data_IF_922403234239
#
_entry.id   IF_922403234239
#
_cell.length_a   1.000
_cell.length_b   1.000
_cell.length_c   1.000
_cell.angle_alpha   90.00
_cell.angle_beta   90.00
_cell.angle_gamma   90.00
#
_symmetry.space_group_name_H-M   'P 1'
#
loop_
_entity.id
_entity.type
_entity.pdbx_description
1 polymer ?
#
# COMPACT_ATOMS: atom_id res chain seq x y z
N UNK A 1 -19.79 -5.30 -0.72
CA UNK A 1 -19.16 -4.12 -0.48
C UNK A 1 -17.79 -4.41 -0.83
N UNK A 2 -17.15 -3.63 -1.69
CA UNK A 2 -16.63 -3.34 -3.25
C UNK A 2 -14.67 -4.48 -2.14
N UNK A 3 -14.32 -3.32 -0.96
CA UNK A 3 -13.58 -3.27 -0.75
C UNK A 3 -13.40 -4.34 0.05
N UNK A 4 -14.22 -5.52 0.38
CA UNK A 4 -14.60 -6.61 1.26
C UNK A 4 -13.66 -7.55 0.46
N UNK A 5 -14.45 -7.56 -0.85
CA UNK A 5 -13.81 -8.50 -2.21
C UNK A 5 -12.68 -8.19 -2.57
N UNK A 6 -12.04 -7.06 -2.30
CA UNK A 6 -10.21 -6.78 -2.49
C UNK A 6 -9.79 -7.52 -1.84
N UNK A 7 -9.62 -7.30 -0.43
CA UNK A 7 -9.47 -8.00 0.69
C UNK A 7 -9.45 -9.67 0.72
N UNK A 8 -10.55 -9.84 0.51
CA UNK A 8 -10.70 -11.66 0.02
C UNK A 8 -9.72 -12.02 -0.81
N UNK A 9 -9.60 -11.25 -2.28
CA UNK A 9 -9.01 -11.92 -2.93
C UNK A 9 -7.39 -12.17 -2.67
N UNK A 10 -7.18 -10.98 -2.19
CA UNK A 10 -5.72 -10.59 -1.65
C UNK A 10 -5.08 -11.59 -0.61
N UNK A 11 -5.87 -11.81 0.21
CA UNK A 11 -5.80 -12.76 1.40
C UNK A 11 -5.25 -14.23 0.85
N UNK A 12 -5.80 -14.54 -0.27
CA UNK A 12 -6.12 -16.13 -0.96
C UNK A 12 -5.35 -15.81 -2.24
N UNK A 13 -4.74 -14.65 -2.54
CA UNK A 13 -3.48 -15.12 -3.99
C UNK A 13 -2.70 -16.00 -3.42
N UNK A 14 -2.13 -16.67 -4.31
CA UNK A 14 -1.04 -18.04 -4.16
C UNK A 14 0.17 -17.22 -5.03
N UNK A 15 0.10 -16.75 -6.16
CA UNK A 15 1.63 -16.20 -7.37
C UNK A 15 1.49 -14.95 -7.24
N UNK A 16 0.87 -13.85 -7.37
CA UNK A 16 0.83 -12.66 -7.55
C UNK A 16 -0.10 -12.07 -7.54
N UNK A 17 -0.01 -10.96 -7.83
CA UNK A 17 -1.07 -9.53 -7.90
C UNK A 17 -0.91 -8.43 -8.60
N UNK A 18 -1.44 -8.30 -9.46
CA UNK A 18 -1.42 -6.98 -10.66
C UNK A 18 -2.55 -6.10 -10.41
N UNK A 19 -2.41 -4.67 -10.43
CA UNK A 19 -3.48 -3.83 -9.99
C UNK A 19 -2.59 -2.59 -11.16
N UNK A 20 -3.92 -2.63 -11.69
CA UNK A 20 -3.82 -0.60 -12.31
C UNK A 20 -4.72 -0.34 -11.84
N UNK A 21 -4.52 1.39 -11.41
CA UNK A 21 -5.52 1.96 -10.97
C UNK A 21 -4.94 3.61 -11.11
N UNK A 22 -5.87 4.26 -11.60
CA UNK A 22 -5.68 6.06 -11.67
C UNK A 22 -4.63 6.46 -9.97
N UNK A 23 -5.17 6.16 -9.19
CA UNK A 23 -4.44 6.26 -7.66
C UNK A 23 -4.35 5.16 -6.86
N UNK A 24 -3.51 5.30 -5.98
CA UNK A 24 -3.15 4.41 -5.23
C UNK A 24 -2.65 4.69 -3.82
N UNK A 25 -3.16 5.05 -2.77
CA UNK A 25 -3.26 5.44 -1.31
C UNK A 25 -4.33 4.70 -0.52
N UNK A 26 -3.91 4.48 0.56
CA UNK A 26 -4.57 4.17 1.62
C UNK A 26 -4.09 3.28 2.85
N UNK A 27 -4.73 3.09 3.85
CA UNK A 27 -3.89 2.28 5.21
C UNK A 27 -3.85 3.51 6.17
N UNK A 28 -4.26 4.57 6.25
CA UNK A 28 -3.36 5.77 6.34
C UNK A 28 -3.15 5.21 8.47
N UNK A 29 -3.95 4.67 8.85
CA UNK A 29 -3.81 3.80 9.79
C UNK A 29 -2.08 3.53 10.85
N UNK A 30 -1.83 3.04 9.88
CA UNK A 30 0.00 2.72 9.68
C UNK A 30 0.70 3.10 9.11
N UNK A 31 0.76 4.68 8.58
CA UNK A 31 1.34 5.62 7.78
C UNK A 31 2.51 5.85 8.62
N UNK A 32 3.78 5.86 8.31
CA UNK A 32 4.77 6.63 9.33
C UNK A 32 4.77 8.30 9.84
N UNK A 33 4.04 8.93 8.90
CA UNK A 33 4.04 10.20 9.75
C UNK A 33 2.75 10.62 10.02
N UNK A 34 2.73 11.19 10.98
CA UNK A 34 1.91 11.69 12.00
C UNK A 34 1.24 10.70 12.92
N UNK A 35 1.24 11.31 14.42
CA UNK A 35 0.16 11.31 15.67
C UNK A 35 -1.08 12.32 15.22
N UNK A 36 -0.56 13.19 15.40
CA UNK A 36 -1.33 14.58 15.37
C UNK A 36 -2.09 14.09 14.08
N UNK A 37 -3.57 15.23 14.01
CA UNK A 37 -4.41 15.21 12.64
C UNK A 37 -4.74 13.38 11.69
N UNK A 38 -3.73 12.49 12.74
CA UNK A 38 -4.60 11.08 11.85
C UNK A 38 -5.93 11.29 11.45
N UNK A 39 -6.97 11.40 12.24
CA UNK A 39 -8.59 11.58 12.71
C UNK A 39 -9.07 11.93 11.19
N UNK A 40 -8.27 12.94 10.48
CA UNK A 40 -9.12 13.91 9.32
C UNK A 40 -8.45 13.65 8.06
N UNK A 41 -7.93 12.25 8.11
CA UNK A 41 -7.16 11.62 7.34
C UNK A 41 -8.25 10.42 6.43
N UNK A 42 -9.08 10.44 5.04
CA UNK A 42 -9.94 9.75 4.89
C UNK A 42 -9.54 8.73 4.20
N UNK A 43 -7.91 8.21 4.04
CA UNK A 43 -7.42 7.01 2.93
C UNK A 43 -7.20 6.12 4.43
N UNK A 44 -8.84 5.55 4.74
CA UNK A 44 -8.86 4.47 5.69
C UNK A 44 -8.68 3.14 5.26
N UNK A 45 -8.88 2.93 4.41
CA UNK A 45 -8.90 1.30 3.87
C UNK A 45 -8.20 0.46 3.79
N UNK A 46 -8.13 -0.76 3.70
CA UNK A 46 -7.39 -1.68 4.18
C UNK A 46 -6.03 -2.31 3.22
N UNK A 47 -6.87 -1.89 1.59
CA UNK A 47 -5.92 -2.20 0.71
C UNK A 47 -3.96 -2.49 0.46
N UNK A 48 -3.86 -1.42 0.81
CA UNK A 48 -2.57 -1.38 0.60
C UNK A 48 -1.73 -2.23 2.14
N UNK A 49 -2.25 -2.09 2.88
CA UNK A 49 -1.78 -2.91 4.43
C UNK A 49 -1.89 -4.58 3.83
N UNK A 50 -3.25 -4.30 3.23
CA UNK A 50 -3.20 -6.42 3.20
C UNK A 50 -2.68 -6.70 1.99
N UNK A 51 -2.11 -6.07 0.93
CA UNK A 51 -1.19 -6.16 0.16
C UNK A 51 0.34 -6.11 0.94
N UNK A 52 1.13 -5.57 1.77
CA UNK A 52 2.13 -5.71 2.37
C UNK A 52 2.20 -6.79 3.07
N UNK A 53 0.98 -7.49 3.76
CA UNK A 53 1.10 -8.14 4.70
C UNK A 53 1.10 -9.57 3.68
N UNK A 54 0.17 -9.57 2.86
CA UNK A 54 0.44 -10.92 1.64
C UNK A 54 1.56 -11.05 1.55
N UNK A 55 2.51 -10.16 1.18
CA UNK A 55 3.94 -10.70 0.90
C UNK A 55 4.74 -11.16 2.19
N UNK A 56 4.69 -10.02 3.12
CA UNK A 56 4.93 -10.52 4.24
C UNK A 56 4.77 -12.07 4.59
N UNK A 57 3.80 -12.13 4.44
CA UNK A 57 3.31 -13.90 4.86
C UNK A 57 4.23 -14.70 3.76
N UNK A 58 4.39 -14.38 2.58
CA UNK A 58 4.96 -15.25 1.52
C UNK A 58 6.06 -15.48 2.04
N UNK A 59 6.70 -14.33 2.16
CA UNK A 59 8.59 -13.62 2.66
C UNK A 59 8.25 -15.02 3.68
N UNK A 60 7.85 -15.31 5.01
CA UNK A 60 7.75 -16.27 6.12
C UNK A 60 7.59 -17.77 5.65
N UNK A 61 6.75 -17.93 4.57
CA UNK A 61 6.47 -19.08 4.27
C UNK A 61 7.54 -19.81 3.26
N UNK A 62 8.76 -18.96 2.72
CA UNK A 62 9.67 -19.05 1.60
C UNK A 62 9.31 -19.47 0.52
N UNK A 63 7.81 -18.56 -0.10
CA UNK A 63 6.95 -18.64 -1.26
C UNK A 63 7.56 -17.61 -2.41
N UNK A 64 7.47 -18.00 -3.27
CA UNK A 64 7.77 -16.46 -4.15
C UNK A 64 6.65 -16.36 -4.39
N UNK A 65 6.56 -14.74 -4.35
CA UNK A 65 5.00 -13.96 -4.85
C UNK A 65 5.34 -12.65 -4.77
N UNK A 66 4.67 -11.97 -5.98
CA UNK A 66 4.66 -10.44 -6.47
C UNK A 66 3.68 -9.84 -6.33
N UNK A 67 3.68 -8.82 -5.94
CA UNK A 67 2.64 -7.33 -5.94
C UNK A 67 3.26 -6.71 -7.21
N UNK A 68 2.39 -6.22 -8.71
CA UNK A 68 2.90 -5.11 -9.18
C UNK A 68 1.80 -4.39 -8.95
N UNK A 69 1.90 -2.60 -9.59
CA UNK A 69 0.77 -1.78 -8.98
C UNK A 69 1.89 -0.61 -10.07
N UNK A 70 0.46 -0.83 -11.03
CA UNK A 70 1.01 0.13 -12.12
C UNK A 70 -0.22 1.93 -11.56
N UNK A 71 0.32 2.70 -11.59
CA UNK A 71 0.19 4.01 -11.35
C UNK A 71 0.61 4.57 -12.40
N UNK A 72 -0.16 6.12 -13.00
CA UNK A 72 0.99 7.15 -13.92
C UNK A 72 1.79 7.79 -12.33
N UNK A 73 2.62 8.54 -13.46
CA UNK A 73 3.65 8.61 -12.86
C UNK A 73 3.63 10.09 -12.11
N UNK A 74 2.35 11.10 -12.44
CA UNK A 74 1.70 12.00 -11.35
C UNK A 74 -0.11 11.75 -11.89
N UNK A 75 -0.49 12.10 -10.58
CA UNK A 75 -2.15 12.34 -11.09
C UNK A 75 -2.36 13.37 -12.21
N UNK A 76 -3.59 12.86 -12.91
CA UNK A 76 -4.42 13.96 -13.91
C UNK A 76 -4.68 15.35 -13.17
N UNK A 77 -3.79 16.55 -14.06
CA UNK A 77 -3.66 17.92 -13.25
C UNK A 77 -2.51 18.55 -12.91
N UNK A 78 -3.04 19.97 -12.32
CA UNK A 78 -1.53 20.89 -12.56
C UNK A 78 -0.53 20.06 -10.83
N UNK A 79 0.75 19.33 -11.69
CA UNK A 79 1.74 19.08 -10.51
C UNK A 79 1.80 19.93 -9.12
N UNK A 80 2.06 21.51 -9.43
CA UNK A 80 1.93 22.18 -8.28
C UNK A 80 0.73 22.92 -7.60
N UNK A 81 -0.41 22.10 -7.84
CA UNK A 81 -1.43 22.70 -7.33
C UNK A 81 -1.53 21.57 -5.44
N UNK A 82 -1.86 22.44 -4.67
CA UNK A 82 -1.87 21.84 -3.37
C UNK A 82 -2.53 21.00 -3.02
N UNK A 83 -4.17 20.38 -3.61
CA UNK A 83 -4.47 19.29 -3.96
C UNK A 83 -3.69 17.87 -4.56
N UNK A 84 -2.84 18.38 -5.84
CA UNK A 84 -1.76 16.90 -6.23
C UNK A 84 -0.89 16.64 -5.57
N UNK A 85 0.15 17.77 -4.31
CA UNK A 85 0.84 17.67 -3.88
C UNK A 85 0.52 16.65 -2.49
N UNK A 86 -1.19 17.27 -1.87
CA UNK A 86 -1.28 16.68 -1.37
C UNK A 86 -1.70 14.87 -1.33
N UNK A 87 -2.15 14.83 -2.21
CA UNK A 87 -2.16 13.36 -2.74
C UNK A 87 -1.06 12.41 -3.28
N UNK A 88 0.20 13.65 -3.67
CA UNK A 88 1.44 12.65 -4.08
C UNK A 88 2.22 12.19 -2.41
N UNK A 89 1.37 13.02 -1.47
CA UNK A 89 1.88 13.03 -0.27
C UNK A 89 1.31 11.62 0.69
N UNK A 90 0.34 11.24 0.32
CA UNK A 90 -0.36 10.53 0.63
C UNK A 90 -0.34 8.98 -0.12
N UNK A 91 0.16 9.00 -1.02
CA UNK A 91 0.60 8.09 -1.54
C UNK A 91 1.86 7.96 -1.49
N UNK A 92 2.95 8.79 -0.94
CA UNK A 92 4.23 8.25 -0.79
C UNK A 92 4.39 7.25 0.59
N UNK A 93 3.10 8.36 1.65
CA UNK A 93 3.28 7.58 2.78
C UNK A 93 2.32 6.02 2.85
N UNK A 94 1.44 5.90 2.22
CA UNK A 94 1.35 4.39 1.87
C UNK A 94 2.31 3.49 1.36
N UNK A 95 3.21 4.00 0.30
CA UNK A 95 4.59 3.04 0.10
C UNK A 95 5.16 2.71 0.83
N UNK A 96 6.02 4.11 1.77
CA UNK A 96 6.49 3.93 2.54
C UNK A 96 6.31 2.97 3.55
N UNK A 97 4.71 3.31 4.23
CA UNK A 97 4.54 2.15 5.32
C UNK A 97 4.37 0.94 4.48
N UNK A 98 4.09 0.46 3.63
CA UNK A 98 4.39 -0.98 2.47
C UNK A 98 5.46 -1.80 2.34
N UNK A 99 6.69 -0.92 2.29
CA UNK A 99 8.18 -1.15 1.97
C UNK A 99 8.67 -1.39 3.44
N UNK A 100 8.20 -0.68 4.29
CA UNK A 100 8.99 -0.65 5.53
C UNK A 100 8.85 -2.34 5.97
N UNK A 101 7.00 -2.31 5.89
CA UNK A 101 6.27 -3.91 6.35
C UNK A 101 7.26 -5.02 5.39
N UNK A 102 7.66 -4.83 4.40
CA UNK A 102 8.25 -5.64 3.30
C UNK A 102 9.73 -6.15 3.80
N UNK A 103 10.26 -4.84 4.10
CA UNK A 103 12.02 -4.76 4.74
C UNK A 103 12.07 -5.17 6.06
N UNK A 104 10.98 -5.19 7.10
CA UNK A 104 11.14 -5.75 8.12
C UNK A 104 11.12 -7.43 8.14
N UNK A 105 10.64 -7.90 6.93
CA UNK A 105 10.12 -9.36 6.88
C UNK A 105 11.26 -9.55 6.28
N UNK A 106 12.08 -8.91 4.77
CA UNK A 106 12.89 -9.42 5.01
C UNK A 106 14.30 -9.48 5.94
N UNK A 107 14.73 -8.20 6.61
CA UNK A 107 15.84 -8.49 7.61
C UNK A 107 15.46 -9.11 8.94
N UNK A 108 14.44 -10.07 9.48
CA UNK A 108 13.91 -10.83 10.28
C UNK A 108 14.07 -12.38 9.43
N UNK A 109 14.35 -12.19 7.91
CA UNK A 109 14.20 -14.03 7.48
C UNK A 109 15.54 -13.46 7.08
N UNK A 110 16.85 -13.00 6.80
CA UNK A 110 17.83 -13.28 6.68
C UNK A 110 18.75 -13.80 7.85
N UNK A 111 20.10 -14.72 7.67
CA UNK A 111 20.83 -15.21 8.59
C UNK A 111 21.13 -13.63 9.50
#
# INVERSE_FOLDING_TARGET
>A
DVALAYIYQIRRAQKFIYIENQYFMGSSEWWPAFEEGKDNVKCKHRIPYELAMRVVAKIRQKQRFAVYICIPLHPEGDPQSVAMQTMLFWQSQTFQMMYTKVAEALKRWGP
#
